data_IF_531082586102
#
_entry.id   IF_531082586102
#
_cell.length_a   1.000
_cell.length_b   1.000
_cell.length_c   1.000
_cell.angle_alpha   90.00
_cell.angle_beta   90.00
_cell.angle_gamma   90.00
#
_symmetry.space_group_name_H-M   'P 1'
#
loop_
_entity.id
_entity.type
_entity.pdbx_description
1 polymer ?
#
# COMPACT_ATOMS: atom_id res chain seq x y z
N UNK A 1 -19.40 -6.90 41.61
CA UNK A 1 -18.64 -6.10 40.53
C UNK A 1 -18.91 -6.42 38.72
N UNK A 2 -19.53 -6.16 38.60
CA UNK A 2 -19.79 -6.64 37.52
C UNK A 2 -19.08 -5.99 36.28
N UNK A 3 -17.92 -6.66 35.64
CA UNK A 3 -17.17 -6.60 34.81
C UNK A 3 -17.87 -6.35 33.13
N UNK A 4 -18.12 -5.02 33.21
CA UNK A 4 -18.57 -4.46 31.83
C UNK A 4 -17.07 -5.06 30.86
N UNK A 5 -17.06 -5.96 30.35
CA UNK A 5 -15.92 -6.24 28.90
C UNK A 5 -16.77 -4.82 28.19
N UNK A 6 -16.18 -4.14 27.73
CA UNK A 6 -16.45 -2.92 26.38
C UNK A 6 -15.85 -4.09 25.20
N UNK A 7 -16.68 -5.09 25.07
CA UNK A 7 -15.94 -5.29 23.66
C UNK A 7 -15.68 -4.58 22.69
N UNK A 8 -13.73 -4.96 21.99
CA UNK A 8 -13.36 -3.59 21.40
C UNK A 8 -13.31 -4.62 20.48
N UNK A 9 -14.75 -3.02 19.87
CA UNK A 9 -14.80 -3.77 18.25
C UNK A 9 -13.28 -4.02 17.49
N UNK A 10 -13.29 -4.89 16.50
CA UNK A 10 -12.28 -5.48 16.10
C UNK A 10 -12.87 -5.91 14.26
N UNK A 11 -12.16 -5.12 13.57
CA UNK A 11 -12.13 -5.57 11.89
C UNK A 11 -11.33 -6.74 11.80
N UNK A 12 -12.41 -8.00 10.97
CA UNK A 12 -11.29 -9.14 10.36
C UNK A 12 -10.81 -8.87 9.46
N UNK A 13 -9.35 -8.52 9.15
CA UNK A 13 -8.70 -8.59 7.98
C UNK A 13 -8.08 -10.00 7.37
N UNK A 14 -8.42 -10.36 6.19
CA UNK A 14 -7.65 -11.64 5.45
C UNK A 14 -7.06 -11.02 4.83
N UNK A 15 -5.56 -11.69 4.48
CA UNK A 15 -5.22 -11.85 3.36
C UNK A 15 -4.82 -12.81 2.46
N UNK A 16 -5.02 -12.71 0.87
CA UNK A 16 -5.05 -14.52 0.31
C UNK A 16 -3.91 -14.04 -0.55
N UNK A 17 -3.37 -14.68 -0.83
CA UNK A 17 -2.51 -15.14 -1.82
C UNK A 17 -2.70 -15.66 -3.53
N UNK A 18 -3.26 -14.88 -4.19
CA UNK A 18 -3.53 -15.97 -5.48
C UNK A 18 -1.95 -15.47 -5.81
N UNK A 19 -1.21 -15.08 -5.91
CA UNK A 19 0.25 -15.36 -6.91
C UNK A 19 0.58 -16.71 -7.13
N UNK A 20 1.17 -16.94 -8.10
CA UNK A 20 1.88 -18.37 -8.27
C UNK A 20 3.56 -18.49 -7.17
N UNK A 21 3.59 -17.88 -6.41
CA UNK A 21 4.67 -17.46 -5.83
C UNK A 21 4.57 -17.22 -4.45
N UNK A 22 5.75 -17.65 -3.64
CA UNK A 22 4.66 -16.94 -1.75
C UNK A 22 5.29 -15.32 -1.83
N UNK A 23 4.83 -14.71 -1.31
CA UNK A 23 4.36 -13.63 -1.00
C UNK A 23 4.56 -13.46 0.59
N UNK A 24 5.71 -12.10 1.15
CA UNK A 24 5.29 -12.01 2.60
C UNK A 24 4.72 -10.76 3.09
N UNK A 25 3.65 -10.52 3.49
CA UNK A 25 2.93 -9.24 3.98
C UNK A 25 3.72 -8.39 4.73
N UNK A 26 4.51 -7.38 4.92
CA UNK A 26 4.65 -6.55 5.94
C UNK A 26 3.76 -5.26 6.30
N UNK A 27 3.39 -4.77 7.89
CA UNK A 27 2.71 -4.89 8.17
C UNK A 27 3.45 -3.20 8.77
N UNK A 28 3.06 -2.06 8.30
CA UNK A 28 2.62 -0.82 9.58
C UNK A 28 2.00 -0.31 10.18
N UNK A 29 1.93 -0.25 11.60
CA UNK A 29 0.77 0.67 12.58
C UNK A 29 0.88 2.09 12.32
N UNK A 30 0.51 2.84 11.96
CA UNK A 30 0.35 4.18 12.04
C UNK A 30 0.87 5.01 13.43
N UNK A 31 1.21 5.98 13.54
CA UNK A 31 1.68 6.90 14.85
C UNK A 31 0.32 6.95 15.75
N UNK A 32 0.38 6.36 17.15
CA UNK A 32 -0.62 6.33 17.97
C UNK A 32 -1.42 5.35 17.48
N UNK A 33 -1.05 4.20 16.43
CA UNK A 33 -2.25 3.03 16.36
C UNK A 33 -1.80 2.17 17.30
N UNK A 34 -2.76 1.03 17.74
CA UNK A 34 -2.67 0.21 18.44
C UNK A 34 -1.20 -0.88 17.89
N UNK A 35 -0.78 -1.65 18.27
CA UNK A 35 0.10 -2.61 17.56
C UNK A 35 -0.77 -3.79 17.54
N UNK A 36 -0.32 -4.48 16.19
CA UNK A 36 -0.44 -5.74 15.63
C UNK A 36 -0.32 -6.95 16.53
N UNK A 37 -0.54 -7.76 16.38
CA UNK A 37 -0.28 -9.34 16.91
C UNK A 37 0.78 -9.88 15.70
N UNK A 38 1.39 -9.03 14.48
CA UNK A 38 2.69 -9.23 13.55
C UNK A 38 2.64 -8.33 12.64
N UNK A 39 4.03 -7.70 12.81
CA UNK A 39 4.03 -7.09 11.60
C UNK A 39 4.67 -7.43 10.12
N UNK A 40 4.71 -8.66 9.49
CA UNK A 40 4.89 -9.50 8.80
C UNK A 40 5.44 -10.92 9.05
N UNK A 41 4.38 -11.96 7.72
CA UNK A 41 4.19 -13.01 8.34
C UNK A 41 4.83 -13.58 6.61
N UNK A 42 4.96 -14.72 6.46
CA UNK A 42 4.82 -15.65 5.27
C UNK A 42 3.61 -15.70 4.96
N UNK A 43 3.07 -16.21 3.71
CA UNK A 43 1.92 -16.27 2.67
C UNK A 43 1.94 -17.37 1.82
N UNK A 44 2.38 -18.75 1.92
CA UNK A 44 2.00 -19.52 0.19
C UNK A 44 1.23 -19.08 -0.72
N UNK A 45 1.67 -19.96 -1.60
CA UNK A 45 0.59 -20.06 -3.03
C UNK A 45 -0.80 -20.18 -2.45
N UNK A 46 -1.60 -19.78 -2.62
CA UNK A 46 -2.87 -20.07 -2.45
C UNK A 46 -3.94 -20.12 -1.04
N UNK A 47 -2.47 -19.82 -0.50
CA UNK A 47 -2.98 -19.87 1.39
C UNK A 47 -3.67 -18.38 1.38
N UNK A 48 -4.20 -18.44 2.65
CA UNK A 48 -4.75 -17.02 3.40
C UNK A 48 -4.68 -17.04 4.82
N UNK A 49 -4.41 -15.72 4.98
CA UNK A 49 -4.24 -15.40 7.09
C UNK A 49 -5.12 -14.18 7.35
N UNK A 50 -5.70 -14.37 8.27
CA UNK A 50 -6.71 -13.90 8.99
C UNK A 50 -5.63 -13.17 10.32
N UNK A 51 -6.13 -11.51 10.49
CA UNK A 51 -5.95 -10.71 11.34
C UNK A 51 -6.41 -9.95 12.37
N UNK A 52 -6.96 -10.09 13.20
CA UNK A 52 -7.59 -9.02 14.59
C UNK A 52 -7.01 -7.68 14.59
N UNK A 53 -7.96 -6.59 13.69
CA UNK A 53 -7.16 -4.54 13.56
C UNK A 53 -8.43 -4.35 14.44
N UNK A 54 -7.89 -3.94 15.59
CA UNK A 54 -8.79 -2.57 16.27
C UNK A 54 -9.45 -1.65 15.60
N UNK A 55 -11.09 -1.62 15.88
CA UNK A 55 -10.99 -0.31 15.78
C UNK A 55 -10.14 1.24 16.37
N UNK A 56 -10.21 2.15 15.37
CA UNK A 56 -9.40 3.73 15.26
C UNK A 56 -7.55 3.21 14.84
N UNK A 57 -8.01 2.10 14.44
CA UNK A 57 -6.62 2.11 14.01
C UNK A 57 -6.35 2.39 12.37
N UNK A 58 -5.07 3.22 12.09
CA UNK A 58 -4.85 3.37 11.09
C UNK A 58 -3.25 2.86 10.40
N UNK A 59 -2.85 2.30 9.10
CA UNK A 59 -1.69 1.78 8.89
C UNK A 59 -1.85 1.50 7.76
N UNK A 60 -1.03 0.72 7.17
CA UNK A 60 -0.40 0.15 6.20
C UNK A 60 -0.02 -1.43 5.86
N UNK A 61 -0.44 -1.88 4.37
CA UNK A 61 0.11 -3.65 4.70
C UNK A 61 0.54 -3.13 3.23
N UNK A 62 1.72 -4.15 2.96
CA UNK A 62 2.03 -4.40 1.48
C UNK A 62 2.29 -5.88 1.01
N UNK A 63 2.77 -6.20 0.20
CA UNK A 63 3.37 -7.96 0.33
C UNK A 63 4.44 -7.27 -0.83
N UNK A 64 6.12 -8.34 0.15
CA UNK A 64 7.35 -8.56 -0.53
C UNK A 64 7.17 -9.86 -1.01
N UNK A 65 7.93 -9.81 -2.27
CA UNK A 65 8.28 -10.47 -3.38
C UNK A 65 10.04 -11.02 -3.52
N UNK A 66 10.11 -11.96 -3.63
CA UNK A 66 11.52 -12.99 -3.91
C UNK A 66 11.98 -12.59 -2.39
N UNK A 67 11.38 -13.09 -1.29
CA UNK A 67 12.41 -13.13 -0.13
C UNK A 67 12.76 -14.75 0.12
N UNK A 68 14.59 -14.24 0.70
CA UNK A 68 15.00 -15.51 1.27
C UNK A 68 15.14 -15.41 2.48
N UNK A 69 14.99 -15.99 3.51
CA UNK A 69 15.66 -16.28 4.77
C UNK A 69 16.56 -17.22 5.31
N UNK A 70 17.13 -17.57 5.87
CA UNK A 70 17.95 -18.56 6.38
C UNK A 70 17.30 -19.32 7.24
N UNK A 71 17.73 -20.11 7.92
CA UNK A 71 17.28 -20.64 9.60
C UNK A 71 17.39 -20.34 10.61
N UNK A 72 18.32 -18.74 10.67
CA UNK A 72 18.00 -17.73 11.63
C UNK A 72 16.61 -16.66 11.64
N UNK A 73 15.78 -17.00 10.41
CA UNK A 73 14.97 -16.37 10.19
C UNK A 73 15.38 -14.88 9.56
N UNK A 74 16.84 -14.91 8.94
CA UNK A 74 17.29 -13.27 8.29
C UNK A 74 17.41 -13.63 6.93
N UNK A 75 17.18 -12.49 6.58
CA UNK A 75 17.16 -12.58 4.90
C UNK A 75 16.48 -11.16 4.32
N UNK A 76 16.32 -11.02 3.56
CA UNK A 76 15.83 -9.98 2.74
C UNK A 76 15.10 -10.06 1.37
N UNK A 77 14.48 -9.28 0.62
CA UNK A 77 13.40 -9.21 0.07
C UNK A 77 13.69 -8.42 -1.37
N UNK A 78 13.55 -8.88 -2.75
CA UNK A 78 14.06 -8.56 -4.18
C UNK A 78 13.28 -6.88 -4.50
N UNK A 79 11.80 -7.01 -3.53
CA UNK A 79 10.78 -5.78 -3.63
C UNK A 79 9.99 -5.71 -2.36
N UNK A 80 9.92 -4.14 -2.09
CA UNK A 80 8.86 -4.28 -1.09
C UNK A 80 9.74 -4.52 0.58
N UNK A 81 10.92 -4.85 0.75
CA UNK A 81 11.69 -5.44 1.81
C UNK A 81 11.76 -4.02 3.02
N UNK A 82 11.21 -4.43 4.44
CA UNK A 82 11.40 -3.43 5.22
C UNK A 82 12.64 -3.54 5.92
N UNK A 83 13.43 -4.18 5.50
CA UNK A 83 15.16 -3.10 5.95
C UNK A 83 15.37 -3.79 7.42
N UNK A 84 14.55 -4.58 7.95
CA UNK A 84 14.42 -5.44 9.35
C UNK A 84 15.63 -6.77 9.69
N UNK A 85 15.56 -7.03 8.18
CA UNK A 85 16.63 -7.76 8.09
C UNK A 85 15.93 -9.59 8.62
N UNK A 86 14.37 -9.73 8.48
CA UNK A 86 13.34 -10.63 9.16
C UNK A 86 12.13 -10.35 8.72
N UNK A 87 11.54 -11.71 9.11
CA UNK A 87 10.40 -11.72 8.13
C UNK A 87 9.42 -10.72 9.12
N UNK A 88 9.84 -10.43 10.32
CA UNK A 88 8.98 -9.48 10.84
C UNK A 88 9.38 -8.08 10.70
N UNK A 89 8.57 -7.03 10.31
CA UNK A 89 9.42 -5.63 10.10
C UNK A 89 9.54 -4.67 10.67
N UNK A 90 9.00 -4.70 12.01
CA UNK A 90 9.24 -4.13 13.20
C UNK A 90 9.18 -2.56 13.25
N UNK A 91 8.09 -2.29 12.74
CA UNK A 91 7.86 -0.81 12.44
C UNK A 91 9.12 -0.67 11.35
N UNK A 92 9.58 -0.81 10.22
CA UNK A 92 10.35 -0.79 9.26
C UNK A 92 8.81 -0.17 8.31
N UNK A 93 9.70 0.73 7.30
CA UNK A 93 8.15 0.27 5.95
C UNK A 93 8.71 0.23 5.12
N UNK A 94 7.84 -0.51 3.85
CA UNK A 94 8.11 -0.52 2.49
C UNK A 94 9.67 -0.08 1.93
N UNK A 95 10.69 -0.57 1.22
CA UNK A 95 10.86 0.17 0.67
C UNK A 95 10.99 0.55 -0.58
N UNK A 96 10.53 1.25 -1.26
CA UNK A 96 9.64 1.64 -2.76
C UNK A 96 10.45 0.84 -3.55
N UNK A 97 9.94 0.69 -4.66
CA UNK A 97 8.36 0.13 -5.48
C UNK A 97 7.80 -0.48 -4.56
N UNK A 98 6.83 0.03 -4.05
CA UNK A 98 5.85 -0.99 -3.35
C UNK A 98 4.13 -0.36 -3.70
N UNK A 99 3.14 -1.55 -3.90
CA UNK A 99 1.67 -1.55 -4.04
C UNK A 99 1.96 -1.38 -2.36
N UNK A 100 0.37 -0.54 -2.27
CA UNK A 100 0.05 -0.32 -0.91
C UNK A 100 -1.07 -0.50 -0.49
N UNK A 101 -1.49 -1.12 0.29
CA UNK A 101 -3.07 -1.36 1.00
C UNK A 101 -3.03 -0.09 2.13
N UNK A 102 -3.58 1.18 2.18
CA UNK A 102 -3.35 2.02 3.62
C UNK A 102 -5.19 1.94 3.71
N UNK A 103 -4.80 2.02 4.86
CA UNK A 103 -6.55 1.78 6.13
C UNK A 103 -6.32 2.87 7.42
N UNK A 104 -7.77 3.84 7.64
CA UNK A 104 -7.87 5.00 8.62
C UNK A 104 -9.03 4.01 9.16
N UNK A 105 -9.25 3.11 10.29
CA UNK A 105 -10.57 2.61 10.94
C UNK A 105 -11.19 3.26 11.39
N UNK A 106 -12.27 3.99 11.78
CA UNK A 106 -13.17 4.70 12.79
C UNK A 106 -13.38 3.84 13.83
N UNK A 107 -13.29 4.29 14.71
CA UNK A 107 -14.00 4.26 15.89
C UNK A 107 -15.50 3.41 15.94
N UNK A 108 -16.07 2.69 17.56
CA UNK A 108 -17.33 1.96 16.70
C UNK A 108 -18.23 2.97 16.40
N UNK A 109 -18.84 2.27 15.17
CA UNK A 109 -19.90 2.99 14.11
C UNK A 109 -19.46 3.79 13.40
N UNK A 110 -18.05 4.34 13.57
CA UNK A 110 -17.63 5.45 12.66
C UNK A 110 -17.51 4.76 11.30
N UNK A 111 -16.77 5.87 10.18
CA UNK A 111 -17.01 5.29 8.81
C UNK A 111 -14.95 4.55 8.77
N UNK A 112 -14.75 3.67 7.84
CA UNK A 112 -13.39 3.45 7.69
C UNK A 112 -13.29 4.16 6.63
N UNK A 113 -11.71 4.46 6.27
CA UNK A 113 -11.38 4.84 4.68
C UNK A 113 -10.04 4.09 4.42
N UNK A 114 -10.23 3.75 3.34
CA UNK A 114 -9.21 2.48 2.57
C UNK A 114 -9.00 2.54 1.19
N UNK A 115 -7.72 2.28 0.66
CA UNK A 115 -7.70 2.77 -0.63
C UNK A 115 -6.46 1.39 -0.58
N UNK A 116 -6.34 1.36 -2.62
CA UNK A 116 -4.76 0.89 -2.77
C UNK A 116 -4.10 1.73 -3.39
N UNK A 117 -2.88 2.03 -3.15
CA UNK A 117 -1.73 3.46 -3.14
C UNK A 117 -0.83 2.93 -4.41
N UNK A 118 -0.47 3.69 -4.89
CA UNK A 118 0.94 3.11 -6.50
C UNK A 118 1.56 4.48 -5.93
N UNK A 119 1.52 5.21 -4.82
CA UNK A 119 2.52 6.91 -5.11
C UNK A 119 3.78 6.20 -4.90
N UNK A 120 3.76 5.27 -3.90
CA UNK A 120 5.41 4.60 -3.82
C UNK A 120 5.35 3.67 -4.73
N UNK A 121 4.94 3.81 -5.93
CA UNK A 121 5.17 3.12 -6.91
C UNK A 121 4.50 1.33 -6.82
N UNK A 122 4.73 0.56 -7.84
CA UNK A 122 4.36 -1.20 -8.05
C UNK A 122 5.12 -2.24 -8.05
N UNK A 123 4.66 -3.43 -7.29
CA UNK A 123 5.30 -4.57 -7.29
C UNK A 123 4.99 -5.94 -7.47
N UNK A 124 3.37 -5.73 -6.87
CA UNK A 124 2.43 -6.88 -6.48
C UNK A 124 0.89 -6.02 -7.60
N UNK A 125 0.13 -7.27 -8.08
CA UNK A 125 -1.42 -6.30 -8.37
C UNK A 125 -2.37 -6.91 -6.89
N UNK A 126 -2.82 -5.67 -6.31
CA UNK A 126 -3.75 -6.35 -5.17
C UNK A 126 -4.72 -5.50 -5.04
N UNK A 127 -5.57 -5.94 -4.31
CA UNK A 127 -7.19 -5.69 -4.31
C UNK A 127 -8.12 -5.61 -2.80
N UNK A 128 -8.18 -4.61 -2.35
CA UNK A 128 -8.98 -4.83 -1.47
C UNK A 128 -10.93 -5.00 -1.74
N UNK A 129 -11.37 -5.62 -1.02
CA UNK A 129 -12.58 -5.91 -0.89
C UNK A 129 -13.00 -5.85 1.00
N UNK A 130 -14.61 -4.68 0.59
CA UNK A 130 -14.86 -4.67 1.76
C UNK A 130 -16.11 -5.51 2.46
N UNK A 131 -16.72 -6.24 3.07
CA UNK A 131 -17.60 -7.64 3.74
C UNK A 131 -18.22 -7.18 4.52
N UNK A 132 -19.67 -7.50 4.39
CA UNK A 132 -20.65 -7.55 5.67
C UNK A 132 -20.87 -5.83 6.02
N UNK A 133 -20.53 -4.56 5.76
CA UNK A 133 -20.19 -3.70 6.41
C UNK A 133 -21.63 -2.81 5.19
N UNK A 134 -21.82 -1.48 5.66
CA UNK A 134 -22.74 -0.81 5.33
C UNK A 134 -22.45 0.70 4.51
N UNK A 135 -22.80 1.43 3.51
CA UNK A 135 -22.01 2.83 2.97
C UNK A 135 -21.17 1.86 1.00
N UNK A 136 -20.37 2.65 1.28
CA UNK A 136 -20.15 1.77 -0.53
C UNK A 136 -19.75 0.42 -0.48
N UNK A 137 -18.89 0.70 0.51
CA UNK A 137 -18.07 -0.75 0.28
C UNK A 137 -17.44 -1.37 -0.89
N UNK A 138 -17.10 -0.48 -1.89
CA UNK A 138 -16.98 -0.71 -3.09
C UNK A 138 -15.25 -1.30 -3.40
N UNK A 139 -14.88 -2.66 -3.63
CA UNK A 139 -13.96 -2.90 -4.13
C UNK A 139 -12.81 -2.07 -4.65
N UNK A 140 -11.32 -1.49 -4.17
CA UNK A 140 -10.44 -1.02 -4.85
C UNK A 140 -9.54 -1.83 -4.90
N UNK A 141 -7.90 -1.27 -5.97
CA UNK A 141 -6.80 -1.17 -6.18
C UNK A 141 -6.58 -1.70 -7.97
N UNK A 142 -5.71 -2.37 -8.23
CA UNK A 142 -5.34 -2.82 -9.36
C UNK A 142 -4.85 -3.83 -9.39
N UNK A 143 -5.50 -5.18 -11.08
CA UNK A 143 -5.40 -6.05 -10.81
C UNK A 143 -4.93 -6.04 -12.07
N UNK A 144 -4.57 -5.40 -12.88
CA UNK A 144 -3.34 -4.97 -14.07
C UNK A 144 -2.31 -5.62 -13.46
N UNK A 145 -1.15 -6.31 -14.21
CA UNK A 145 0.18 -6.37 -13.91
C UNK A 145 0.87 -4.91 -14.57
N UNK A 146 0.86 -4.00 -13.98
CA UNK A 146 1.94 -3.06 -14.13
C UNK A 146 3.16 -3.27 -14.25
N UNK A 147 4.00 -4.37 -14.05
CA UNK A 147 5.38 -3.86 -14.41
C UNK A 147 5.48 -4.54 -15.80
N UNK A 148 4.67 -4.95 -17.05
CA UNK A 148 4.80 -5.35 -17.67
C UNK A 148 4.60 -3.75 -19.11
N UNK A 149 3.80 -3.02 -18.38
CA UNK A 149 3.73 -1.26 -19.17
C UNK A 149 4.40 -1.16 -18.00
N UNK A 150 5.45 -0.83 -17.39
CA UNK A 150 6.64 -0.63 -16.39
C UNK A 150 7.35 0.37 -17.88
N UNK A 151 7.48 1.99 -18.08
CA UNK A 151 8.04 2.90 -18.83
C UNK A 151 9.77 2.11 -18.78
N UNK A 152 10.51 2.14 -18.93
CA UNK A 152 11.95 1.65 -18.66
C UNK A 152 12.57 2.80 -17.70
N UNK A 153 12.66 3.67 -17.79
CA UNK A 153 12.59 4.99 -16.85
C UNK A 153 12.61 4.53 -15.58
N UNK A 154 11.37 3.78 -15.37
CA UNK A 154 10.87 3.46 -13.88
C UNK A 154 10.74 2.30 -13.54
N UNK A 155 11.57 1.14 -14.54
CA UNK A 155 11.80 -0.02 -14.38
C UNK A 155 13.30 -0.07 -13.05
N UNK A 156 12.25 -1.58 -12.27
CA UNK A 156 12.89 -1.70 -11.08
C UNK A 156 13.30 -2.97 -10.61
N UNK A 157 14.03 -3.63 -9.56
CA UNK A 157 13.89 -5.10 -9.16
C UNK A 157 14.20 -6.19 -10.22
N UNK A 158 14.81 -6.02 -11.46
CA UNK A 158 14.63 -6.40 -13.19
C UNK A 158 13.50 -7.12 -13.54
N UNK A 159 12.87 -5.49 -13.57
CA UNK A 159 11.42 -5.46 -13.91
C UNK A 159 10.72 -5.99 -13.18
N UNK A 160 10.85 -6.49 -11.80
CA UNK A 160 9.91 -7.25 -10.57
C UNK A 160 9.02 -6.05 -10.21
N UNK A 161 9.74 -4.55 -10.23
CA UNK A 161 8.99 -3.83 -9.74
C UNK A 161 8.79 -2.51 -10.95
N UNK A 162 7.91 -1.62 -10.28
CA UNK A 162 7.82 0.00 -10.80
C UNK A 162 8.09 1.10 -10.15
N UNK A 163 9.14 1.80 -10.15
CA UNK A 163 8.67 3.50 -9.42
C UNK A 163 7.89 3.98 -9.67
N UNK A 164 7.10 4.62 -8.65
CA UNK A 164 6.84 5.93 -9.12
C UNK A 164 7.77 7.09 -9.91
N UNK A 165 7.23 8.03 -10.54
CA UNK A 165 7.84 9.28 -10.49
C UNK A 165 8.97 10.01 -9.58
N UNK A 166 7.99 10.22 -8.83
CA UNK A 166 8.20 10.76 -7.24
C UNK A 166 9.93 9.63 -6.84
N UNK A 167 9.73 8.38 -6.88
CA UNK A 167 10.73 7.47 -6.33
C UNK A 167 12.13 7.35 -7.46
N UNK A 168 12.05 7.93 -8.72
CA UNK A 168 12.67 8.08 -9.88
C UNK A 168 13.14 9.05 -9.83
N UNK A 169 12.60 10.32 -9.58
CA UNK A 169 13.28 11.77 -9.81
C UNK A 169 13.65 12.72 -8.95
N UNK A 170 12.94 12.63 -8.07
CA UNK A 170 12.95 13.04 -6.20
C UNK A 170 12.10 14.45 -6.86
N UNK A 171 11.45 14.79 -7.77
CA UNK A 171 10.94 16.08 -8.39
C UNK A 171 10.39 17.09 -7.78
N UNK A 172 10.04 17.72 -7.14
CA UNK A 172 8.91 18.37 -6.30
C UNK A 172 7.72 18.32 -6.96
N UNK A 173 7.44 18.46 -8.16
CA UNK A 173 6.24 17.72 -8.63
C UNK A 173 5.87 17.03 -9.01
N UNK A 174 6.57 15.88 -9.09
CA UNK A 174 6.38 14.31 -8.86
C UNK A 174 6.10 14.00 -7.69
N UNK A 175 6.44 14.88 -6.90
CA UNK A 175 6.19 14.07 -4.91
C UNK A 175 5.61 15.00 -4.36
N UNK A 176 5.06 15.95 -4.85
CA UNK A 176 3.77 16.78 -4.62
C UNK A 176 4.44 18.03 -3.10
N UNK A 177 5.63 18.18 -3.24
CA UNK A 177 6.33 18.77 -2.43
C UNK A 177 6.62 19.92 -2.30
N UNK A 178 6.90 20.97 -1.29
CA UNK A 178 7.51 22.13 -1.28
C UNK A 178 5.91 23.03 -2.14
N UNK A 179 6.69 24.09 -3.37
CA UNK A 179 5.20 24.66 -4.25
C UNK A 179 4.33 23.76 -4.00
N UNK A 180 4.27 22.78 -4.45
CA UNK A 180 3.46 21.21 -5.00
C UNK A 180 2.51 20.80 -3.93
N UNK A 181 2.90 21.05 -2.98
CA UNK A 181 2.07 20.67 -1.54
C UNK A 181 0.75 20.44 -1.73
N UNK A 182 0.00 20.90 -2.51
CA UNK A 182 -1.38 21.43 -2.94
C UNK A 182 -2.10 20.75 -3.87
N UNK A 183 -3.32 20.26 -4.27
CA UNK A 183 -4.03 19.91 -4.55
C UNK A 183 -3.97 20.36 -5.93
N UNK A 184 -4.84 22.46 -5.87
CA UNK A 184 -4.19 23.64 -6.73
C UNK A 184 -2.82 23.08 -7.22
N UNK A 185 -1.91 22.79 -6.87
CA UNK A 185 -0.72 23.35 -7.38
C UNK A 185 0.06 21.36 -8.27
N UNK A 186 0.04 20.48 -7.26
CA UNK A 186 0.04 19.49 -7.74
C UNK A 186 -0.83 18.55 -9.23
N UNK A 187 -0.25 18.58 -10.39
CA UNK A 187 -0.68 17.86 -11.37
C UNK A 187 -0.63 16.73 -11.70
N UNK A 188 -1.77 16.00 -11.94
CA UNK A 188 -1.00 14.37 -12.61
C UNK A 188 -0.18 14.64 -13.46
N UNK A 189 1.20 13.79 -13.83
CA UNK A 189 2.04 13.65 -14.61
C UNK A 189 1.53 12.42 -16.05
N UNK A 190 2.59 12.28 -16.98
CA UNK A 190 2.42 11.41 -17.88
C UNK A 190 2.24 10.11 -16.93
N UNK A 191 3.69 10.07 -16.34
CA UNK A 191 3.71 8.82 -15.66
C UNK A 191 2.23 8.53 -14.24
N UNK A 192 1.88 9.63 -13.52
CA UNK A 192 1.15 8.85 -12.80
C UNK A 192 -0.29 8.40 -13.49
N UNK A 193 -0.56 9.26 -15.06
CA UNK A 193 -1.77 8.92 -15.98
C UNK A 193 -1.62 7.45 -16.28
N UNK A 194 -0.26 7.05 -16.27
CA UNK A 194 -0.04 6.00 -16.60
C UNK A 194 -0.19 4.50 -15.59
N UNK A 195 -0.06 5.01 -14.46
CA UNK A 195 -0.21 4.43 -13.36
C UNK A 195 -1.82 4.38 -13.25
N UNK A 196 -2.74 5.16 -13.35
CA UNK A 196 -4.24 5.65 -13.25
C UNK A 196 -4.72 4.87 -14.16
N UNK A 197 -4.36 5.01 -15.46
CA UNK A 197 -4.58 4.22 -16.69
C UNK A 197 -5.09 2.98 -16.51
N UNK A 198 -4.22 1.86 -16.09
CA UNK A 198 -3.63 0.59 -16.01
C UNK A 198 -4.33 0.09 -14.21
N UNK A 199 -4.43 1.46 -13.49
CA UNK A 199 -4.85 0.92 -12.42
C UNK A 199 -6.49 1.59 -11.73
N UNK A 200 -7.53 2.41 -12.50
CA UNK A 200 -8.32 3.50 -12.40
C UNK A 200 -8.70 4.10 -11.07
N UNK A 201 -8.89 2.82 -10.25
CA UNK A 201 -9.60 2.42 -8.87
C UNK A 201 -8.32 2.45 -8.11
N UNK A 202 -6.94 2.95 -8.07
CA UNK A 202 -5.79 3.21 -7.14
C UNK A 202 -5.68 4.81 -7.10
N UNK A 203 -4.88 5.07 -6.40
CA UNK A 203 -3.92 6.27 -6.36
C UNK A 203 -3.13 6.01 -6.92
N UNK A 204 -2.69 6.89 -7.97
CA UNK A 204 -1.55 7.33 -8.99
C UNK A 204 -0.28 8.44 -8.76
N UNK A 205 -1.07 9.20 -7.73
CA UNK A 205 -0.18 9.95 -6.92
C UNK A 205 -0.45 10.93 -5.85
N UNK A 206 -0.03 11.55 -4.96
CA UNK A 206 -0.19 12.42 -3.60
C UNK A 206 -1.44 12.85 -3.53
N UNK A 207 -2.16 13.66 -4.70
CA UNK A 207 -3.35 14.02 -4.54
C UNK A 207 -4.15 14.20 -5.80
N UNK A 208 -4.04 12.60 -6.34
CA UNK A 208 -4.90 11.69 -6.80
C UNK A 208 -6.10 12.35 -6.65
N UNK A 209 -7.41 11.86 -7.26
CA UNK A 209 -9.22 12.57 -6.79
C UNK A 209 -9.53 11.56 -6.27
N UNK A 210 -10.33 11.65 -5.62
CA UNK A 210 -11.66 11.60 -5.15
C UNK A 210 -12.26 9.79 -5.32
N UNK A 211 -12.00 9.41 -6.74
CA UNK A 211 -11.86 7.54 -7.22
C UNK A 211 -11.47 6.93 -6.32
N UNK A 212 -10.22 7.59 -5.73
CA UNK A 212 -9.26 6.30 -4.97
C UNK A 212 -9.34 6.70 -3.27
N UNK A 213 -10.30 7.14 -3.17
CA UNK A 213 -10.38 6.49 -1.43
C UNK A 213 -11.64 5.79 -1.21
N UNK A 214 -12.04 5.08 -0.73
CA UNK A 214 -13.02 4.20 -0.82
C UNK A 214 -13.77 4.19 1.03
N UNK A 215 -14.86 3.90 1.11
CA UNK A 215 -15.79 4.42 2.43
C UNK A 215 -16.45 3.12 2.48
N UNK A 216 -16.63 2.56 3.66
CA UNK A 216 -17.22 1.70 4.70
C UNK A 216 -17.12 2.17 5.91
N UNK A 217 -18.66 1.10 6.48
CA UNK A 217 -18.57 1.02 7.97
C UNK A 217 -18.93 -0.17 8.60
N UNK A 218 -18.10 -0.51 9.19
CA UNK A 218 -18.50 -1.84 10.46
C UNK A 218 -18.03 -3.24 9.39
N UNK A 219 -17.13 -3.29 8.67
CA UNK A 219 -17.18 -4.46 7.87
C UNK A 219 -15.42 -4.75 8.16
N UNK A 220 -15.47 -6.45 7.29
CA UNK A 220 -14.47 -7.12 7.44
C UNK A 220 -13.53 -6.54 5.84
N UNK A 221 -12.30 -6.77 5.64
CA UNK A 221 -11.80 -6.74 4.70
C UNK A 221 -10.91 -7.97 4.45
N UNK A 222 -10.72 -8.17 2.67
CA UNK A 222 -9.69 -9.37 2.45
C UNK A 222 -9.06 -8.59 1.03
N UNK A 223 -7.80 -8.14 1.67
CA UNK A 223 -6.31 -8.15 0.68
C UNK A 223 -5.77 -9.11 -0.12
N UNK A 224 -6.29 -8.54 -1.69
CA UNK A 224 -6.10 -10.18 -2.21
C UNK A 224 -4.64 -9.51 -3.12
N UNK A 225 -3.48 -10.32 -3.13
CA UNK A 225 -2.22 -10.09 -3.78
C UNK A 225 -2.74 -11.35 -5.10
N UNK A 226 -1.79 -10.47 -6.19
CA UNK A 226 -2.72 -11.38 -7.59
C UNK A 226 -3.81 -11.84 -8.09
N UNK A 227 -4.79 -10.87 -7.97
CA UNK A 227 -6.53 -11.52 -8.16
C UNK A 227 -7.19 -12.03 -8.94
N UNK A 228 -6.46 -11.67 -10.53
CA UNK A 228 -6.43 -12.18 -11.67
C UNK A 228 -5.84 -13.55 -12.10
N UNK A 229 -5.02 -14.24 -10.95
CA UNK A 229 -4.48 -15.47 -11.62
C UNK A 229 -5.41 -16.28 -11.30
N UNK A 230 -5.57 -17.82 -12.21
CA UNK A 230 -6.29 -18.36 -12.56
C UNK A 230 -6.61 -19.33 -10.96
N UNK A 231 -7.72 -19.04 -10.54
CA UNK A 231 -8.10 -20.06 -9.31
C UNK A 231 -8.10 -21.52 -9.10
N UNK A 232 -6.53 -22.23 -8.51
CA UNK A 232 -6.65 -23.23 -8.41
C UNK A 232 -7.66 -24.04 -7.55
N UNK A 233 -8.69 -24.64 -8.00
CA UNK A 233 -10.09 -24.57 -6.93
C UNK A 233 -10.88 -25.56 -8.06
N UNK A 234 -10.46 -26.36 -8.30
CA UNK A 234 -11.23 -27.61 -9.08
C UNK A 234 -10.83 -27.98 -9.93
N UNK A 235 -9.96 -28.85 -9.72
CA UNK A 235 -9.39 -29.83 -10.46
C UNK A 235 -9.15 -31.24 -9.41
N UNK A 236 -10.51 -31.81 -9.65
CA UNK A 236 -11.05 -32.47 -9.30
C UNK A 236 -12.38 -33.55 -10.72
N UNK A 237 -11.32 -34.21 -11.42
CA UNK A 237 -12.19 -34.81 -12.75
C UNK A 237 -13.04 -34.18 -13.76
N UNK A 238 -12.54 -34.25 -14.93
CA UNK A 238 -12.58 -35.32 -15.90
C UNK A 238 -12.21 -34.63 -17.58
N UNK A 239 -11.74 -35.52 -17.68
CA UNK A 239 -11.17 -35.14 -19.29
C UNK A 239 -12.11 -34.79 -19.93
N UNK A 240 -11.79 -34.73 -21.63
CA UNK A 240 -12.22 -33.87 -22.26
C UNK A 240 -13.08 -34.46 -23.11
N UNK A 241 -14.28 -34.48 -24.30
CA UNK A 241 -14.71 -34.97 -25.01
C UNK A 241 -14.75 -34.10 -26.16
N UNK A 242 -14.58 -33.77 -27.22
CA UNK A 242 -14.25 -32.77 -28.39
C UNK A 242 -15.86 -33.21 -28.94
N UNK A 243 -16.30 -32.23 -29.96
CA UNK A 243 -17.40 -31.99 -30.89
C UNK A 243 -17.23 -30.72 -31.44
N UNK A 244 -16.79 -30.87 -32.81
CA UNK A 244 -16.95 -29.99 -34.11
C UNK A 244 -17.69 -29.38 -34.47
N UNK A 245 -18.29 -27.95 -34.29
CA UNK A 245 -18.40 -27.11 -35.69
C UNK A 245 -19.97 -26.80 -36.12
N UNK A 246 -20.64 -25.74 -36.48
CA UNK A 246 -20.78 -25.38 -37.51
C UNK A 246 -21.35 -23.71 -37.32
N UNK A 247 -21.10 -23.04 -38.38
CA UNK A 247 -21.60 -21.33 -38.93
C UNK A 247 -22.61 -20.99 -39.15
N UNK A 248 -22.80 -19.66 -38.19
CA UNK A 248 -23.40 -18.81 -39.35
C UNK A 248 -23.29 -17.57 -39.26
N UNK A 249 -23.07 -16.71 -40.59
CA UNK A 249 -23.10 -15.49 -40.28
C UNK A 249 -24.01 -14.24 -40.07
N UNK A 250 -23.36 -12.89 -40.02
CA UNK A 250 -24.46 -11.60 -40.34
C UNK A 250 -25.35 -11.10 -39.30
N UNK A 251 -25.32 -9.67 -38.77
CA UNK A 251 -25.45 -8.28 -39.32
C UNK A 251 -24.73 -7.05 -39.42
N UNK A 252 -24.59 -6.40 -39.45
CA UNK A 252 -23.94 -4.66 -39.32
C UNK A 252 -25.68 -4.11 -38.86
N UNK A 253 -24.96 -2.58 -37.69
CA UNK A 253 -26.10 -1.72 -37.67
C UNK A 253 -25.15 -0.94 -37.14
N UNK A 254 -25.07 0.91 -37.36
CA UNK A 254 -24.07 1.89 -36.82
C UNK A 254 -25.31 3.11 -36.50
N UNK A 255 -24.39 3.09 -35.63
CA UNK A 255 -24.69 4.66 -34.68
C UNK A 255 -26.00 5.66 -34.51
N UNK A 256 -26.07 7.09 -34.19
CA UNK A 256 -25.29 7.83 -33.75
C UNK A 256 -25.88 8.66 -32.43
N UNK A 257 -25.37 9.68 -30.95
CA UNK A 257 -25.65 10.51 -30.67
C UNK A 257 -25.72 10.54 -29.39
N UNK A 258 -24.65 11.05 -28.19
CA UNK A 258 -24.65 13.09 -27.92
C UNK A 258 -25.32 13.22 -26.74
N UNK A 259 -24.75 13.74 -25.63
CA UNK A 259 -24.69 14.84 -24.82
C UNK A 259 -25.97 15.06 -23.82
N UNK A 260 -25.81 14.58 -22.65
CA UNK A 260 -25.43 15.97 -22.02
C UNK A 260 -25.53 16.15 -19.66
N UNK A 261 -24.58 16.56 -19.37
CA UNK A 261 -24.22 16.74 -18.02
C UNK A 261 -25.54 17.63 -17.02
N UNK A 262 -26.38 17.48 -15.97
CA UNK A 262 -25.56 18.57 -15.36
C UNK A 262 -24.98 18.36 -13.63
N UNK A 263 -23.41 19.11 -13.90
CA UNK A 263 -23.75 19.51 -12.17
C UNK A 263 -24.15 19.44 -11.16
N UNK A 264 -23.93 18.98 -9.89
CA UNK A 264 -24.05 19.65 -8.88
C UNK A 264 -22.75 19.54 -7.94
N UNK A 265 -22.18 20.12 -7.24
CA UNK A 265 -20.89 20.41 -6.36
C UNK A 265 -21.58 20.75 -4.73
N UNK A 266 -20.97 19.49 -4.55
CA UNK A 266 -20.94 20.07 -3.00
C UNK A 266 -18.71 19.72 -2.48
N UNK A 267 -17.92 20.35 -2.85
CA UNK A 267 -16.93 20.31 -2.39
C UNK A 267 -16.95 20.18 -0.92
N UNK A 268 -16.74 19.07 -0.50
CA UNK A 268 -15.81 19.21 1.36
C UNK A 268 -14.19 18.61 0.81
N UNK A 269 -13.50 20.18 1.51
CA UNK A 269 -12.59 19.79 2.29
C UNK A 269 -11.77 18.97 2.48
N UNK A 270 -11.08 17.84 2.56
CA UNK A 270 -10.02 16.89 2.80
C UNK A 270 -8.60 16.85 2.90
N UNK A 271 -8.09 18.33 3.07
CA UNK A 271 -6.68 18.83 2.99
C UNK A 271 -5.99 17.99 3.49
N UNK A 272 -6.37 16.91 4.80
CA UNK A 272 -5.78 16.15 5.89
C UNK A 272 -5.46 14.72 5.51
N UNK A 273 -5.83 14.61 5.13
CA UNK A 273 -5.87 12.69 4.34
C UNK A 273 -4.26 12.35 3.45
N UNK A 274 -3.99 13.35 2.45
CA UNK A 274 -2.92 13.70 2.13
C UNK A 274 -1.58 13.85 2.99
N UNK A 275 -1.97 14.62 3.66
CA UNK A 275 -0.52 14.65 4.74
C UNK A 275 -0.61 13.73 5.97
N UNK A 276 -1.05 12.44 5.50
CA UNK A 276 -0.86 11.20 6.65
C UNK A 276 -0.26 10.17 5.22
N UNK A 277 -0.28 10.78 3.66
CA UNK A 277 0.13 9.88 2.89
C UNK A 277 1.91 9.97 2.97
N UNK A 278 2.39 11.09 2.99
CA UNK A 278 3.66 11.97 2.99
C UNK A 278 4.23 11.87 4.53
N UNK A 279 4.68 10.31 4.26
CA UNK A 279 5.65 10.27 5.43
C UNK A 279 7.30 11.09 5.25
N UNK A 280 7.46 12.40 5.67
CA UNK A 280 8.44 12.66 5.47
C UNK A 280 9.44 12.06 6.54
N UNK A 281 10.42 11.66 6.81
CA UNK A 281 11.46 10.87 7.29
C UNK A 281 12.85 11.85 7.09
N UNK A 282 13.15 13.01 7.75
CA UNK A 282 14.43 13.24 7.84
C UNK A 282 15.21 12.32 7.81
N UNK A 283 16.32 12.27 6.58
CA UNK A 283 17.24 11.43 6.73
C UNK A 283 18.44 11.37 8.03
N UNK A 284 18.31 10.94 8.82
CA UNK A 284 19.57 10.67 9.42
C UNK A 284 20.59 10.70 9.06
N UNK A 285 21.49 11.70 9.07
CA UNK A 285 23.12 11.67 8.91
C UNK A 285 24.19 10.95 9.61
N UNK A 286 24.83 10.00 9.46
CA UNK A 286 25.52 9.27 10.06
C UNK A 286 26.54 10.37 11.16
N UNK A 287 26.23 10.17 12.44
CA UNK A 287 26.92 11.44 13.60
C UNK A 287 28.21 10.91 13.50
N UNK A 288 29.43 11.15 13.15
CA UNK A 288 30.55 11.81 13.29
C UNK A 288 30.82 11.99 14.93
N UNK A 289 31.74 10.82 14.90
CA UNK A 289 32.37 10.88 16.60
C UNK A 289 33.13 12.57 17.04
N UNK A 290 32.50 13.11 18.38
CA UNK A 290 33.38 13.84 18.96
C UNK A 290 33.11 13.76 19.92
N UNK A 291 34.23 12.92 20.79
CA UNK A 291 34.50 12.40 21.51
C UNK A 291 34.96 13.78 22.69
N UNK A 292 33.91 14.03 24.05
CA UNK A 292 34.23 15.14 25.08
C UNK A 292 34.86 14.21 25.75
N UNK A 293 36.18 14.13 26.15
CA UNK A 293 36.95 14.05 27.38
C UNK A 293 36.78 14.62 28.59
N UNK A 294 35.83 14.98 30.05
CA UNK A 294 35.94 15.64 30.63
C UNK A 294 36.95 15.63 31.96
N UNK A 295 38.34 16.39 31.46
CA UNK A 295 39.10 16.17 32.25
C UNK A 295 39.40 17.61 33.32
N UNK A 296 38.92 16.53 34.70
CA UNK A 296 38.67 17.94 35.92
C UNK A 296 40.25 18.09 36.49
N UNK A 297 40.54 19.52 35.97
CA UNK A 297 41.61 20.04 36.45
C UNK A 297 41.35 20.62 37.62
N UNK A 298 42.29 19.68 38.86
CA UNK A 298 42.74 20.25 40.27
C UNK A 298 43.39 21.73 40.06
N UNK A 299 43.11 22.50 40.87
CA UNK A 299 43.97 23.99 40.62
C UNK A 299 44.48 24.14 42.10
N UNK A 300 46.23 23.64 42.23
CA UNK A 300 46.68 24.21 43.00
C UNK A 300 48.17 25.03 43.14
N UNK A 301 47.89 26.33 43.38
CA UNK A 301 48.76 27.43 43.63
C UNK A 301 50.34 27.25 43.30
N UNK A 302 50.44 28.23 42.79
CA UNK A 302 52.10 28.71 43.16
C UNK A 302 52.65 30.32 42.19
N UNK A 303 52.55 31.46 42.96
CA UNK A 303 54.05 32.49 42.58
C UNK A 303 54.06 33.07 40.70
N UNK A 304 54.43 34.11 40.33
CA UNK A 304 54.67 35.58 41.11
C UNK A 304 54.52 36.44 40.02
N UNK A 305 54.02 37.68 40.00
CA UNK A 305 54.66 38.65 39.53
C UNK A 305 55.64 38.83 37.81
N UNK A 306 54.26 39.54 37.21
CA UNK A 306 54.53 40.51 36.62
C UNK A 306 53.75 41.03 35.60
#
# INVERSE_FOLDING_TARGET
MLLCFSGASSATFTFVNKCNFPVWPGILSGAGSPPLETTGFELAKGESHSLQVPAGWSGRFWGRSGCSFDSSGRGSCATADCGSGEVECKGGNAAPPATLAEFTLGGSGSQDFYDVSLVDGYNLPMVIDGIGGSGKCVSTGCTTDLNRQCPAELRASGGMACKSACEAFGSPEYCCSGAYNSPSACKPSLYSQIFKNACPRSYSYAFDDATSTFTCTGADYTITFCPNSPSIKSATGSSPKSTQATDNSATAGSGPGSDSNPTQDTAFTNSWLANLAIGDSPRCLPSSIIGITLTVAISFSLLQFL
#
